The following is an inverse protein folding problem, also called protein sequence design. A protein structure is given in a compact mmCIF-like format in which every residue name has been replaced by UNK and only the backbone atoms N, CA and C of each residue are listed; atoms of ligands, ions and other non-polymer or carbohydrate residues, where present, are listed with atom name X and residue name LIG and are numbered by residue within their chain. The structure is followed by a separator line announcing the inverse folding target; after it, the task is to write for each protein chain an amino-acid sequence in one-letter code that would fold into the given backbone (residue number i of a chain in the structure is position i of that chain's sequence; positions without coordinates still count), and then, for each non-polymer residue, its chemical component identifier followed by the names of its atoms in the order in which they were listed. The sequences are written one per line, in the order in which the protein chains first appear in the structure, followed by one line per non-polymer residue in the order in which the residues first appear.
data_IF_746984683801
#
_entry.id   IF_746984683801
#
_cell.length_a   1.000
_cell.length_b   1.000
_cell.length_c   1.000
_cell.angle_alpha   90.00
_cell.angle_beta   90.00
_cell.angle_gamma   90.00
#
_symmetry.space_group_name_H-M   'P 1'
#
loop_
_entity.id
_entity.type
_entity.pdbx_description
1 polymer ?
#
# COMPACT_ATOMS: atom_id res chain seq x y z
N UNK A 1 42.79 2.26 23.12
CA UNK A 1 41.22 1.48 22.56
C UNK A 1 40.53 2.54 22.35
N UNK A 2 40.41 2.80 21.14
CA UNK A 2 39.38 3.57 20.19
C UNK A 2 38.36 3.07 20.34
N UNK A 3 37.01 3.78 21.17
CA UNK A 3 35.72 3.54 21.17
C UNK A 3 35.20 3.83 20.19
N UNK A 4 34.77 2.75 18.92
CA UNK A 4 34.09 3.26 17.82
C UNK A 4 32.85 4.02 17.83
N UNK A 5 32.06 5.02 17.89
CA UNK A 5 31.17 5.19 17.88
C UNK A 5 30.39 4.94 16.11
N UNK A 6 29.62 4.52 16.08
CA UNK A 6 28.79 3.97 15.22
C UNK A 6 27.73 4.95 15.63
N UNK A 7 27.55 5.49 14.36
CA UNK A 7 26.35 6.18 14.11
C UNK A 7 25.62 5.54 13.15
N UNK A 8 23.92 5.21 14.01
CA UNK A 8 23.11 4.77 12.69
C UNK A 8 22.77 5.86 12.11
N UNK A 9 22.04 5.56 10.47
CA UNK A 9 21.71 6.49 9.81
C UNK A 9 20.14 7.39 10.44
N UNK A 10 20.20 8.54 9.71
CA UNK A 10 19.18 9.79 10.30
C UNK A 10 18.17 8.90 9.62
N UNK A 11 17.01 9.10 10.14
CA UNK A 11 15.77 9.06 9.55
C UNK A 11 14.96 10.38 8.98
N UNK A 12 15.10 10.24 7.80
CA UNK A 12 14.68 11.63 6.64
C UNK A 12 13.17 12.05 6.84
N UNK A 13 12.90 12.83 7.80
CA UNK A 13 11.68 13.32 8.65
C UNK A 13 11.34 13.94 7.68
N UNK A 14 9.75 13.52 7.62
CA UNK A 14 9.21 14.19 6.86
C UNK A 14 8.82 15.58 7.49
N UNK A 15 8.85 16.76 6.67
CA UNK A 15 8.83 18.38 7.40
C UNK A 15 7.55 18.60 6.89
N UNK A 16 6.58 18.63 7.97
CA UNK A 16 5.08 19.19 7.54
C UNK A 16 5.21 20.27 8.40
N UNK A 17 4.75 21.61 7.43
CA UNK A 17 4.23 22.53 8.15
C UNK A 17 3.10 23.55 8.51
N UNK A 18 2.62 23.24 9.60
CA UNK A 18 1.66 23.89 10.31
C UNK A 18 1.17 25.22 10.11
N UNK A 19 -0.02 25.61 8.84
CA UNK A 19 0.26 26.77 8.75
C UNK A 19 -1.56 27.20 9.74
N UNK A 20 -1.17 27.96 10.70
CA UNK A 20 -2.58 28.51 11.29
C UNK A 20 -2.49 30.01 10.97
N UNK A 21 -3.68 30.34 10.63
CA UNK A 21 -4.17 31.94 10.69
C UNK A 21 -5.69 31.68 11.32
N UNK A 22 -6.30 32.91 11.51
CA UNK A 22 -7.36 32.35 12.73
C UNK A 22 -8.74 32.11 12.15
N UNK A 23 -9.43 31.48 12.71
CA UNK A 23 -10.66 31.52 12.74
C UNK A 23 -11.46 31.61 11.42
N UNK A 24 -12.26 30.68 11.18
CA UNK A 24 -13.22 30.57 10.48
C UNK A 24 -12.98 28.78 9.93
N UNK A 25 -14.71 28.65 9.71
CA UNK A 25 -14.01 26.77 9.84
C UNK A 25 -13.58 25.99 8.60
N UNK A 26 -12.12 26.16 8.25
CA UNK A 26 -11.50 25.97 7.47
C UNK A 26 -11.06 25.29 7.98
N UNK A 27 -11.23 23.66 7.27
CA UNK A 27 -10.38 22.68 7.28
C UNK A 27 -8.98 22.71 7.47
N UNK A 28 -8.73 21.79 8.53
CA UNK A 28 -6.74 22.21 8.85
C UNK A 28 -6.84 21.09 7.30
N UNK A 29 -5.72 21.73 6.57
CA UNK A 29 -4.94 21.50 5.39
C UNK A 29 -3.48 21.52 5.36
N UNK A 30 -2.77 20.47 5.37
CA UNK A 30 -1.29 20.06 5.73
C UNK A 30 -0.95 20.49 4.55
N UNK A 31 0.38 21.01 3.93
CA UNK A 31 1.06 21.23 2.97
C UNK A 31 2.50 20.68 2.94
N UNK A 32 1.93 19.22 1.65
CA UNK A 32 3.40 18.68 1.93
C UNK A 32 4.97 19.20 0.70
N UNK A 33 5.56 19.72 1.15
CA UNK A 33 7.06 20.02 0.56
C UNK A 33 8.25 19.10 0.29
N UNK A 34 7.84 18.07 0.53
CA UNK A 34 8.91 17.01 0.23
C UNK A 34 8.16 15.84 0.36
N UNK A 35 7.20 14.81 -0.72
CA UNK A 35 6.83 13.49 -0.49
C UNK A 35 8.12 12.75 -0.47
N UNK A 36 8.13 11.83 0.44
CA UNK A 36 8.76 10.22 0.34
C UNK A 36 8.74 9.73 -0.59
N UNK A 37 7.98 9.77 -1.39
CA UNK A 37 7.31 8.45 -2.49
C UNK A 37 7.93 8.78 -3.69
N UNK A 38 8.28 8.23 -4.35
CA UNK A 38 9.31 8.67 -5.27
C UNK A 38 8.26 8.66 -6.85
N UNK A 39 7.39 8.36 -6.95
CA UNK A 39 6.35 8.05 -7.69
C UNK A 39 6.87 7.11 -8.32
N UNK A 40 7.39 5.86 -8.46
CA UNK A 40 7.91 4.88 -8.89
C UNK A 40 7.32 4.07 -9.80
N UNK A 41 6.04 3.82 -9.40
CA UNK A 41 5.03 3.22 -10.27
C UNK A 41 4.64 3.67 -11.84
N UNK A 42 4.45 5.12 -11.92
CA UNK A 42 4.72 6.11 -12.59
C UNK A 42 5.48 5.89 -13.55
N UNK A 43 7.19 5.76 -13.36
CA UNK A 43 8.19 5.58 -13.74
C UNK A 43 8.53 4.06 -14.28
N UNK A 44 8.05 3.21 -13.58
CA UNK A 44 8.29 1.25 -14.03
C UNK A 44 7.01 1.30 -15.47
N UNK A 45 5.95 1.85 -14.29
CA UNK A 45 4.66 1.18 -15.74
C UNK A 45 4.45 1.70 -16.88
N UNK A 46 4.17 1.49 -17.51
CA UNK A 46 3.97 1.61 -19.36
C UNK A 46 2.45 1.56 -19.58
N UNK A 47 1.73 2.52 -20.31
CA UNK A 47 0.28 2.66 -20.47
C UNK A 47 0.01 1.80 -21.30
N UNK A 48 -0.72 0.84 -21.45
CA UNK A 48 -1.52 -0.48 -21.71
C UNK A 48 -2.66 -0.77 -21.95
N UNK A 49 -3.43 -1.22 -22.42
CA UNK A 49 -4.81 -2.35 -22.02
C UNK A 49 -4.74 -3.24 -22.33
N UNK A 50 -5.29 -4.66 -21.57
CA UNK A 50 -5.53 -5.89 -21.37
C UNK A 50 -7.11 -6.41 -20.87
N UNK A 51 -7.53 -6.86 -22.05
CA UNK A 51 -8.92 -7.05 -21.80
C UNK A 51 -9.95 -5.67 -21.07
N UNK A 52 -10.52 -5.76 -20.30
CA UNK A 52 -10.88 -4.92 -19.69
C UNK A 52 -10.13 -3.93 -19.02
N UNK A 53 -9.38 -4.48 -18.40
CA UNK A 53 -8.08 -3.39 -17.33
C UNK A 53 -7.25 -2.76 -18.68
N UNK A 54 -6.72 -1.68 -17.73
CA UNK A 54 -5.81 -0.70 -18.24
C UNK A 54 -5.17 -0.17 -17.37
N UNK A 55 -3.32 0.31 -18.10
CA UNK A 55 -2.58 1.25 -16.78
C UNK A 55 -2.79 2.32 -17.38
N UNK A 56 -3.45 3.41 -16.70
CA UNK A 56 -3.18 5.01 -17.09
C UNK A 56 -2.14 5.84 -16.34
N UNK A 57 -1.59 6.82 -17.06
CA UNK A 57 -1.00 7.96 -16.05
C UNK A 57 -1.89 9.06 -16.40
N UNK A 58 -2.08 10.30 -15.40
CA UNK A 58 -2.64 11.36 -15.18
C UNK A 58 -1.93 11.90 -13.61
N UNK A 59 -2.20 13.18 -13.82
CA UNK A 59 -1.58 14.24 -13.27
C UNK A 59 -2.17 14.84 -11.77
N UNK A 60 -2.10 14.87 -10.71
CA UNK A 60 -2.82 15.39 -9.80
C UNK A 60 -2.38 16.89 -9.89
N UNK A 61 -3.05 17.87 -9.94
CA UNK A 61 -2.34 19.22 -9.90
C UNK A 61 -1.91 20.03 -9.17
N UNK A 62 -0.82 21.11 -9.50
CA UNK A 62 -0.78 21.99 -7.53
C UNK A 62 -2.12 22.56 -7.43
N UNK A 63 -2.11 22.76 -6.17
CA UNK A 63 -2.59 23.23 -5.23
C UNK A 63 -4.27 22.27 -4.86
N UNK A 64 -4.41 21.41 -5.39
CA UNK A 64 -5.14 20.21 -5.16
C UNK A 64 -5.66 20.05 -3.80
N UNK A 65 -6.40 19.91 -3.09
CA UNK A 65 -6.29 19.53 -1.82
C UNK A 65 -7.00 17.96 -2.52
N UNK A 66 -6.30 16.79 -1.61
CA UNK A 66 -6.29 14.99 -1.07
C UNK A 66 -6.56 14.44 -0.38
N UNK A 67 -7.15 13.65 -0.20
CA UNK A 67 -7.13 13.23 1.19
C UNK A 67 -5.26 12.41 1.69
N UNK A 68 -4.61 12.72 2.42
CA UNK A 68 -3.80 11.75 2.86
C UNK A 68 -4.29 10.32 4.07
N UNK A 69 -3.03 9.81 4.41
CA UNK A 69 -3.82 8.99 5.36
C UNK A 69 -2.11 8.71 6.43
N UNK A 70 -2.62 9.02 7.93
CA UNK A 70 -1.99 8.34 8.79
C UNK A 70 -1.82 7.08 9.04
N UNK A 71 -1.10 6.32 8.89
CA UNK A 71 -1.21 4.78 9.12
C UNK A 71 -0.88 4.50 10.99
N UNK A 72 -0.12 5.74 11.72
CA UNK A 72 0.55 5.26 13.09
C UNK A 72 -1.44 5.69 13.63
N UNK A 73 -2.31 6.31 13.47
CA UNK A 73 -3.65 6.60 14.07
C UNK A 73 -4.53 6.64 13.05
N UNK A 74 -4.43 5.89 11.81
CA UNK A 74 -5.53 5.61 11.06
C UNK A 74 -6.98 6.60 10.90
N UNK A 75 -6.33 7.62 10.58
CA UNK A 75 -6.69 8.66 10.42
C UNK A 75 -6.85 9.44 8.91
N UNK A 76 -7.72 9.59 8.72
CA UNK A 76 -7.65 10.45 6.97
C UNK A 76 -7.26 12.37 7.45
N UNK A 77 -6.72 12.75 6.62
CA UNK A 77 -5.82 13.90 6.56
C UNK A 77 -6.17 14.96 5.43
N UNK A 78 -6.77 15.87 5.17
CA UNK A 78 -6.46 16.80 3.72
C UNK A 78 -5.11 17.30 3.48
N UNK A 79 -4.75 17.39 2.19
CA UNK A 79 -3.36 17.51 2.19
C UNK A 79 -3.34 18.35 0.80
N UNK A 80 -2.92 19.98 0.99
CA UNK A 80 -2.58 20.39 -0.22
C UNK A 80 -1.33 20.26 -1.02
N UNK A 81 -1.82 19.59 -1.88
CA UNK A 81 -0.61 19.57 -3.24
C UNK A 81 0.55 20.60 -3.21
N UNK A 82 1.71 20.54 -3.12
CA UNK A 82 2.53 21.31 -3.72
C UNK A 82 3.42 21.23 -4.91
N UNK A 83 3.05 20.36 -5.44
CA UNK A 83 4.01 20.02 -6.86
C UNK A 83 2.88 19.22 -8.17
N UNK A 84 3.26 19.22 -8.78
CA UNK A 84 2.41 18.64 -9.74
C UNK A 84 2.95 16.68 -9.67
N UNK A 85 1.82 16.11 -8.99
CA UNK A 85 1.76 14.70 -8.46
C UNK A 85 1.09 13.61 -9.43
N UNK A 86 2.84 12.78 -10.07
CA UNK A 86 2.05 12.06 -10.91
C UNK A 86 1.17 11.08 -10.41
N UNK A 87 0.31 10.19 -11.06
CA UNK A 87 -0.28 9.33 -10.72
C UNK A 87 -0.98 8.16 -11.84
N UNK A 88 -0.14 6.68 -11.52
CA UNK A 88 -0.80 5.74 -12.16
C UNK A 88 -1.70 4.93 -11.64
N UNK A 89 -3.03 4.61 -12.42
CA UNK A 89 -4.35 3.52 -12.13
C UNK A 89 -4.22 2.56 -12.78
N UNK A 90 -4.75 1.82 -12.72
CA UNK A 90 -5.24 0.24 -12.86
C UNK A 90 -6.79 0.83 -12.95
N UNK A 91 -7.17 1.09 -14.32
CA UNK A 91 -8.74 0.97 -14.61
C UNK A 91 -9.49 -0.15 -14.76
N UNK A 92 -10.42 -1.10 -14.41
CA UNK A 92 -11.42 -1.75 -15.31
C UNK A 92 -12.61 -1.29 -15.66
N UNK A 93 -12.77 -1.14 -17.58
CA UNK A 93 -13.82 -0.43 -18.28
C UNK A 93 -14.01 0.99 -17.51
N UNK A 94 -12.52 1.93 -17.34
CA UNK A 94 -12.73 3.37 -17.04
C UNK A 94 -12.47 3.57 -15.92
N UNK A 95 -13.20 2.58 -15.03
CA UNK A 95 -13.77 3.29 -13.43
C UNK A 95 -12.15 2.80 -12.85
N UNK A 96 -11.55 3.51 -11.65
CA UNK A 96 -10.35 2.94 -11.37
C UNK A 96 -10.50 1.93 -9.96
N UNK A 97 -9.83 1.00 -10.24
CA UNK A 97 -9.97 0.12 -9.30
C UNK A 97 -8.52 0.44 -7.89
N UNK A 98 -7.55 0.78 -8.36
CA UNK A 98 -6.29 1.43 -7.72
C UNK A 98 -5.68 2.26 -8.19
N UNK A 99 -4.75 2.78 -7.44
CA UNK A 99 -3.56 3.97 -8.16
C UNK A 99 -2.75 3.75 -7.10
N UNK A 100 -1.80 4.91 -7.25
CA UNK A 100 -0.55 5.26 -6.16
C UNK A 100 -0.85 6.94 -5.81
N UNK A 101 -2.33 7.23 -5.71
CA UNK A 101 -2.76 8.35 -5.41
C UNK A 101 -1.83 8.65 -3.51
N UNK A 102 -1.99 9.78 -2.93
CA UNK A 102 -1.08 10.20 -2.05
C UNK A 102 -1.82 9.14 -0.67
N UNK A 103 -3.05 8.66 -0.59
CA UNK A 103 -4.43 7.73 0.48
C UNK A 103 -3.65 6.72 0.31
N UNK A 104 -2.92 5.89 -0.80
CA UNK A 104 -3.29 5.11 -1.19
C UNK A 104 -1.72 3.98 -0.61
N UNK A 105 -0.82 5.35 -0.98
CA UNK A 105 0.50 5.01 -0.53
C UNK A 105 0.84 5.26 0.85
N UNK A 106 0.29 6.39 1.26
CA UNK A 106 0.31 6.31 2.88
C UNK A 106 -0.68 5.43 3.56
N UNK A 107 -1.21 4.87 3.07
CA UNK A 107 -2.20 3.52 4.01
C UNK A 107 -1.61 2.50 3.89
N UNK A 108 -0.98 1.99 2.67
CA UNK A 108 0.32 0.90 2.32
C UNK A 108 1.36 0.61 3.12
N UNK A 109 1.70 2.28 4.03
CA UNK A 109 3.13 1.98 4.53
C UNK A 109 3.23 1.16 5.91
N UNK A 110 2.24 1.41 6.74
CA UNK A 110 1.70 -0.10 7.71
C UNK A 110 2.16 -1.61 7.41
N UNK A 111 1.72 -1.01 5.76
CA UNK A 111 2.58 -2.87 5.75
C UNK A 111 3.97 -2.84 5.10
N UNK A 112 4.41 -2.01 4.32
CA UNK A 112 6.25 -1.41 4.22
C UNK A 112 6.64 -1.76 5.53
N UNK A 113 6.28 -1.21 6.67
CA UNK A 113 7.12 -1.27 8.04
C UNK A 113 7.14 -2.59 8.49
N UNK A 114 6.10 -3.12 8.20
CA UNK A 114 6.20 -4.76 9.06
C UNK A 114 6.62 -5.94 7.91
N UNK A 115 6.65 -5.12 6.92
CA UNK A 115 7.45 -6.35 5.99
C UNK A 115 8.91 -6.65 6.17
N UNK A 116 9.22 -8.06 5.92
CA UNK A 116 10.35 -8.58 6.49
C UNK A 116 10.50 -10.05 6.17
N UNK A 117 11.66 -11.09 5.93
CA UNK A 117 11.20 -11.95 5.27
C UNK A 117 10.52 -12.32 4.37
N UNK A 118 10.02 -14.00 4.73
CA UNK A 118 9.03 -14.25 3.53
C UNK A 118 7.79 -13.81 3.62
N UNK A 119 7.38 -13.20 2.59
CA UNK A 119 6.04 -12.56 2.59
C UNK A 119 5.07 -12.84 1.24
N UNK A 120 3.07 -12.97 1.96
CA UNK A 120 2.88 -12.91 0.84
C UNK A 120 1.85 -12.11 0.84
N UNK A 121 1.42 -11.66 -0.47
CA UNK A 121 0.94 -10.45 -0.88
C UNK A 121 -0.56 -11.29 -1.37
N UNK A 122 -2.14 -10.88 -1.03
CA UNK A 122 -2.89 -11.23 -1.91
C UNK A 122 -3.19 -9.97 -2.91
N UNK A 123 -3.60 -9.90 -3.80
CA UNK A 123 -3.60 -9.38 -4.70
C UNK A 123 -2.44 -8.23 -5.76
N UNK A 124 -2.67 -7.91 -6.23
CA UNK A 124 -1.12 -7.55 -7.39
C UNK A 124 -1.69 -6.16 -7.31
N UNK A 125 -2.84 -5.78 -8.07
CA UNK A 125 -3.03 -4.10 -7.97
C UNK A 125 -2.65 -3.48 -8.87
N UNK A 126 -1.54 -2.52 -8.67
CA UNK A 126 -0.54 -1.48 -9.70
C UNK A 126 0.77 -2.39 -9.39
N UNK A 127 0.75 -3.51 -8.27
CA UNK A 127 1.54 -3.73 -7.97
C UNK A 127 3.08 -3.02 -7.23
N UNK A 128 2.23 -2.14 -6.30
CA UNK A 128 2.85 -1.14 -5.63
C UNK A 128 3.68 -1.15 -4.69
N UNK A 129 2.63 -2.43 -3.41
CA UNK A 129 3.48 -3.01 -2.40
C UNK A 129 4.65 -3.60 -2.58
N UNK A 130 4.81 -4.74 -3.60
CA UNK A 130 5.61 -5.99 -3.58
C UNK A 130 7.17 -5.20 -4.18
N UNK A 131 6.96 -3.71 -5.31
CA UNK A 131 7.65 -2.93 -5.52
C UNK A 131 8.38 -2.08 -4.14
N UNK A 132 7.75 -1.87 -3.23
CA UNK A 132 8.10 -0.81 -1.68
C UNK A 132 9.20 -1.87 -1.16
N UNK A 133 9.26 -3.05 -1.19
CA UNK A 133 9.63 -4.44 -0.31
C UNK A 133 10.20 -5.26 -0.61
N UNK A 134 10.44 -5.21 -1.88
CA UNK A 134 11.54 -5.74 -2.73
C UNK A 134 12.84 -6.06 -1.98
N UNK A 135 13.52 -5.04 -2.00
CA UNK A 135 14.99 -4.65 -1.23
C UNK A 135 15.15 -5.12 0.68
N UNK A 136 13.74 -4.91 1.15
CA UNK A 136 13.53 -5.19 2.50
C UNK A 136 13.20 -7.10 2.75
N UNK A 137 13.15 -7.69 1.96
CA UNK A 137 12.84 -9.12 1.91
C UNK A 137 13.38 -9.98 1.52
N UNK A 138 13.28 -11.43 1.98
CA UNK A 138 13.63 -12.13 1.59
C UNK A 138 13.01 -13.04 0.00
N UNK A 139 11.72 -13.26 0.02
CA UNK A 139 11.04 -13.66 -0.85
C UNK A 139 9.42 -12.83 -1.10
N UNK A 140 9.02 -12.65 -2.44
CA UNK A 140 7.91 -12.19 -2.13
C UNK A 140 6.84 -13.13 -3.02
N UNK A 141 5.60 -14.26 -2.56
CA UNK A 141 4.34 -14.48 -3.53
C UNK A 141 3.37 -13.65 -2.94
N UNK A 142 3.20 -13.40 -4.69
CA UNK A 142 1.64 -12.44 -5.12
C UNK A 142 0.75 -13.37 -5.08
N UNK A 143 -0.08 -13.70 -5.23
CA UNK A 143 -1.68 -13.90 -5.32
C UNK A 143 -2.55 -13.08 -6.31
N UNK A 144 -3.07 -13.30 -7.24
CA UNK A 144 -4.07 -12.30 -8.16
C UNK A 144 -4.57 -13.39 -9.08
N UNK A 145 -5.72 -12.95 -8.97
CA UNK A 145 -7.11 -13.25 -9.48
C UNK A 145 -7.16 -13.36 -11.10
N UNK A 146 -6.72 -12.19 -11.15
CA UNK A 146 -6.96 -11.72 -12.99
C UNK A 146 -5.49 -11.79 -13.75
N UNK A 147 -5.67 -12.56 -14.44
CA UNK A 147 -4.59 -13.24 -15.70
C UNK A 147 -4.07 -11.66 -16.19
N UNK A 148 -5.57 -10.74 -16.72
CA UNK A 148 -5.27 -9.84 -17.67
C UNK A 148 -3.93 -8.51 -16.50
N UNK A 149 -4.78 -8.34 -15.44
CA UNK A 149 -3.67 -7.84 -14.38
C UNK A 149 -2.02 -8.40 -14.22
N UNK A 150 -2.21 -9.46 -13.97
CA UNK A 150 -0.85 -10.27 -14.22
C UNK A 150 0.33 -9.87 -15.71
N UNK A 151 -0.42 -10.02 -16.54
CA UNK A 151 -0.39 -9.52 -18.06
C UNK A 151 0.13 -8.18 -18.32
N UNK A 152 -0.45 -7.38 -17.45
CA UNK A 152 -0.15 -5.82 -17.36
C UNK A 152 0.48 -5.33 -16.56
N UNK A 153 0.66 -6.26 -15.26
CA UNK A 153 1.76 -5.61 -14.51
C UNK A 153 2.76 -6.01 -13.61
N UNK A 154 2.69 -7.49 -13.66
CA UNK A 154 3.95 -8.29 -12.89
C UNK A 154 5.17 -8.81 -13.44
N UNK A 155 5.14 -8.27 -15.11
CA UNK A 155 6.22 -8.89 -15.88
C UNK A 155 7.33 -7.40 -15.97
N UNK A 156 6.17 -6.28 -15.52
CA UNK A 156 6.89 -5.15 -15.59
C UNK A 156 7.97 -4.85 -14.33
N UNK A 157 7.38 -4.99 -12.98
CA UNK A 157 7.97 -5.12 -11.96
C UNK A 157 8.60 -5.91 -11.25
N UNK A 158 8.68 -7.44 -11.69
CA UNK A 158 9.34 -9.00 -11.75
C UNK A 158 10.74 -8.68 -11.09
N UNK A 159 11.10 -9.35 -10.18
CA UNK A 159 12.79 -9.68 -9.73
C UNK A 159 12.37 -11.36 -9.59
N UNK A 160 14.06 -11.46 -9.22
CA UNK A 160 14.45 -13.35 -8.80
C UNK A 160 13.69 -13.52 -7.20
N UNK A 161 13.50 -12.41 -6.38
CA UNK A 161 12.56 -12.41 -5.34
C UNK A 161 10.85 -12.83 -5.13
N UNK A 162 10.47 -12.44 -6.39
CA UNK A 162 9.11 -12.65 -6.54
C UNK A 162 9.01 -13.62 -7.50
N UNK A 163 7.66 -14.03 -6.84
CA UNK A 163 6.79 -15.41 -7.21
C UNK A 163 5.26 -14.64 -7.78
N UNK A 164 5.07 -14.56 -9.04
CA UNK A 164 3.55 -14.59 -9.29
C UNK A 164 2.70 -16.11 -9.34
N UNK A 165 1.53 -16.18 -8.37
CA UNK A 165 0.71 -17.48 -8.36
C UNK A 165 -0.95 -16.60 -8.63
N UNK A 166 -1.23 -17.16 -10.23
CA UNK A 166 -2.72 -17.06 -10.49
C UNK A 166 -4.01 -18.70 -9.72
N UNK A 167 -3.96 -17.60 -8.80
CA UNK A 167 -5.24 -18.27 -8.10
C UNK A 167 -6.28 -17.16 -7.18
N UNK A 168 -6.92 -17.21 -6.38
CA UNK A 168 -7.86 -16.74 -5.42
C UNK A 168 -6.91 -16.62 -4.61
N UNK A 169 -7.26 -15.59 -3.72
CA UNK A 169 -6.00 -15.38 -2.40
C UNK A 169 -6.95 -16.44 -1.44
N UNK A 170 -8.23 -16.65 -0.98
CA UNK A 170 -8.91 -17.22 -0.30
C UNK A 170 -8.10 -18.79 -0.49
N UNK A 171 -8.48 -19.58 -1.50
CA UNK A 171 -8.07 -20.96 -2.15
C UNK A 171 -6.80 -20.89 -1.94
N UNK A 172 -5.92 -20.07 -2.41
CA UNK A 172 -4.63 -20.04 -1.63
C UNK A 172 -3.92 -20.31 -0.38
N UNK A 173 -4.51 -19.86 0.39
CA UNK A 173 -4.63 -19.34 2.08
C UNK A 173 -5.07 -20.46 2.52
N UNK A 174 -5.94 -21.49 1.90
CA UNK A 174 -6.62 -22.65 2.72
C UNK A 174 -5.69 -23.89 1.78
N UNK A 175 -4.82 -23.73 0.69
CA UNK A 175 -4.68 -24.82 0.29
C UNK A 175 -2.73 -24.49 0.08
N UNK A 176 -2.27 -23.76 0.63
CA UNK A 176 -0.50 -23.85 0.61
C UNK A 176 -0.01 -24.31 2.17
N UNK A 177 1.18 -25.07 1.68
CA UNK A 177 1.66 -25.24 2.79
C UNK A 177 2.86 -24.92 3.49
N UNK A 178 2.98 -23.29 3.07
CA UNK A 178 4.12 -22.66 2.91
C UNK A 178 3.50 -21.51 3.76
N UNK A 179 4.32 -21.40 4.83
CA UNK A 179 4.57 -20.32 6.02
C UNK A 179 5.53 -18.94 5.77
N UNK A 180 4.81 -18.17 5.98
CA UNK A 180 5.56 -16.54 6.09
C UNK A 180 5.55 -15.69 7.08
N UNK A 181 6.92 -14.52 6.93
CA UNK A 181 6.60 -13.79 7.98
C UNK A 181 5.63 -12.61 8.09
N UNK A 182 5.05 -12.36 6.97
CA UNK A 182 4.05 -11.60 6.57
C UNK A 182 3.12 -11.80 5.65
N UNK A 183 1.75 -12.06 5.51
CA UNK A 183 0.97 -11.84 4.97
C UNK A 183 0.15 -10.69 5.27
N UNK A 184 0.13 -10.10 3.90
CA UNK A 184 -0.60 -9.26 3.52
C UNK A 184 -1.70 -8.97 2.37
N UNK A 185 -2.96 -8.98 2.63
CA UNK A 185 -3.88 -8.55 1.90
C UNK A 185 -5.07 -7.57 1.29
N UNK A 186 -4.53 -7.31 0.31
CA UNK A 186 -5.12 -6.01 -0.16
C UNK A 186 -6.00 -5.95 -1.82
N UNK A 187 -6.98 -6.65 -1.46
CA UNK A 187 -7.91 -7.25 -3.06
C UNK A 187 -9.00 -6.30 -2.84
N UNK A 188 -9.34 -5.09 -2.40
CA UNK A 188 -10.98 -4.84 -2.36
C UNK A 188 -10.78 -3.10 -2.92
N UNK A 189 -11.88 -2.74 -3.82
CA UNK A 189 -12.29 -1.78 -4.73
C UNK A 189 -12.06 -0.39 -3.85
N UNK A 190 -13.46 -1.21 -2.91
CA UNK A 190 -13.55 0.44 -1.91
C UNK A 190 -12.93 0.03 -0.25
N UNK A 191 -13.03 1.69 0.09
CA UNK A 191 -13.06 1.42 1.35
C UNK A 191 -14.11 1.26 2.71
N UNK A 192 -15.23 0.85 2.32
CA UNK A 192 -16.35 0.34 2.85
C UNK A 192 -16.59 -0.68 2.98
N UNK A 193 -15.25 -1.21 3.85
CA UNK A 193 -15.34 -2.93 4.25
C UNK A 193 -15.84 -3.46 5.45
N UNK A 194 -16.47 -4.13 5.69
CA UNK A 194 -17.39 -4.67 7.29
C UNK A 194 -16.15 -5.07 7.67
N UNK A 195 -15.73 -4.99 9.14
CA UNK A 195 -14.71 -5.11 9.98
C UNK A 195 -14.82 -6.65 9.49
N UNK A 196 -15.61 -7.27 10.30
CA UNK A 196 -15.55 -8.77 9.87
C UNK A 196 -15.13 -9.60 9.13
N UNK A 197 -14.82 -8.65 7.35
CA UNK A 197 -14.28 -9.36 6.19
C UNK A 197 -12.61 -9.24 6.42
N UNK A 198 -12.12 -8.56 6.84
CA UNK A 198 -10.88 -8.33 7.15
C UNK A 198 -10.27 -9.70 8.56
N UNK A 199 -11.67 -9.23 9.67
CA UNK A 199 -11.12 -10.32 10.71
C UNK A 199 -11.41 -11.43 9.72
N UNK A 200 -11.96 -12.00 9.25
CA UNK A 200 -12.28 -13.55 8.42
C UNK A 200 -10.65 -13.77 7.30
N UNK A 201 -10.81 -12.87 7.02
CA UNK A 201 -9.48 -13.04 6.24
C UNK A 201 -7.81 -13.32 6.87
N UNK A 202 -8.01 -12.60 7.93
CA UNK A 202 -6.76 -12.51 8.65
C UNK A 202 -6.99 -14.29 9.47
N UNK A 203 -8.12 -14.76 10.09
CA UNK A 203 -8.15 -16.03 10.62
C UNK A 203 -7.83 -17.18 9.70
N UNK A 204 -8.60 -16.96 8.38
CA UNK A 204 -7.90 -17.91 7.56
C UNK A 204 -6.29 -18.14 7.09
N UNK A 205 -5.75 -16.34 7.13
CA UNK A 205 -4.54 -16.27 7.00
C UNK A 205 -3.29 -16.98 7.88
N UNK A 206 -3.87 -16.58 9.50
CA UNK A 206 -3.12 -17.19 10.69
C UNK A 206 -2.28 -18.48 10.31
N UNK A 207 -3.12 -19.26 9.60
CA UNK A 207 -2.14 -20.88 9.09
C UNK A 207 -1.16 -20.97 8.47
N UNK A 208 -1.17 -19.40 7.59
CA UNK A 208 0.32 -19.57 6.94
C UNK A 208 1.22 -18.39 7.67
N UNK A 209 1.19 -18.45 8.75
CA UNK A 209 2.35 -18.01 9.13
C UNK A 209 3.31 -18.54 9.75
N UNK A 210 4.63 -17.99 9.79
CA UNK A 210 5.69 -18.30 10.84
C UNK A 210 5.42 -18.04 11.97
N UNK A 211 6.13 -18.65 13.20
CA UNK A 211 6.22 -18.61 14.63
C UNK A 211 7.01 -16.82 14.58
N UNK A 212 6.11 -15.91 14.90
CA UNK A 212 6.32 -14.78 15.44
C UNK A 212 5.74 -13.53 14.03
N UNK A 213 5.54 -14.52 13.01
CA UNK A 213 4.81 -14.04 11.81
C UNK A 213 3.35 -12.85 11.87
N UNK A 214 3.05 -11.89 11.23
CA UNK A 214 1.76 -11.19 11.11
C UNK A 214 1.09 -11.40 10.24
N UNK A 215 -0.27 -10.99 9.83
CA UNK A 215 -1.29 -10.25 8.78
C UNK A 215 -1.62 -8.80 9.27
N UNK A 216 -1.51 -8.34 7.78
CA UNK A 216 -2.48 -7.18 7.14
C UNK A 216 -2.77 -6.81 6.49
N UNK A 217 -4.37 -6.45 6.84
CA UNK A 217 -5.00 -5.67 5.71
C UNK A 217 -5.17 -4.48 5.18
N UNK A 218 -5.61 -4.20 3.85
CA UNK A 218 -5.50 -2.78 3.54
C UNK A 218 -6.69 -2.02 4.68
N UNK A 219 -6.04 -0.42 5.29
CA UNK A 219 -7.02 0.27 6.22
C UNK A 219 -7.35 -0.40 7.41
N UNK A 220 -6.08 -1.98 7.79
CA UNK A 220 -6.59 -2.56 9.19
C UNK A 220 -6.67 -1.50 10.28
N UNK A 221 -5.90 -0.33 10.08
CA UNK A 221 -5.77 0.51 11.09
C UNK A 221 -6.74 1.64 11.47
N UNK A 222 -7.39 2.05 10.07
CA UNK A 222 -8.87 2.81 10.35
C UNK A 222 -9.88 2.28 11.04
N UNK A 223 -9.99 0.51 11.66
CA UNK A 223 -11.09 -0.03 12.56
C UNK A 223 -10.55 -0.11 13.87
N UNK A 224 -9.03 -0.36 14.19
CA UNK A 224 -8.43 -0.40 15.54
C UNK A 224 -8.67 0.43 15.98
N UNK A 225 -8.79 1.55 15.35
CA UNK A 225 -8.98 2.84 16.32
C UNK A 225 -10.18 3.59 16.05
N UNK A 226 -11.05 3.01 15.15
CA UNK A 226 -12.82 3.04 15.38
C UNK A 226 -13.70 2.63 16.66
N UNK A 227 -12.77 1.46 17.20
CA UNK A 227 -13.42 0.14 18.24
C UNK A 227 -12.86 1.04 19.87
N UNK A 228 -11.78 1.47 19.56
CA UNK A 228 -10.61 2.17 20.79
C UNK A 228 -11.75 3.24 21.77
N UNK A 229 -12.78 3.58 20.53
CA UNK A 229 -13.54 5.03 21.40
C UNK A 229 -14.84 4.35 21.92
N UNK A 230 -14.83 3.29 22.27
CA UNK A 230 -16.40 2.83 22.82
C UNK A 230 -15.80 1.31 23.62
N UNK A 231 -14.72 1.56 24.37
CA UNK A 231 -14.40 1.42 25.44
C UNK A 231 -13.88 1.65 26.81
#
# INVERSE_FOLDING_TARGET
MTISDNKEPAEESKLVKHVTEPASWELEVDEIINYPYPFTMSKILTEKRVGKYAIEKSVTPVGTVVEGFDWHTGKIQNVKITFNYPVVKLTEDGNTWMSDNMFEVDSNLGAVDQARGDVLIGGLGIGMLPTLIKDKVNSIDIVELSQDVIDLVFHQIATDKMKIIHDEICHHLTTTEKKYDLVCIDIWQNTFLPVWDIEGMKGIAERCLKPGGNTWCWLEEMYKHSTAKEA
#
